data_IF_334658153384
#
_entry.id   IF_334658153384
#
_cell.length_a   1.000
_cell.length_b   1.000
_cell.length_c   1.000
_cell.angle_alpha   90.00
_cell.angle_beta   90.00
_cell.angle_gamma   90.00
#
_symmetry.space_group_name_H-M   'P 1'
#
loop_
_entity.id
_entity.type
_entity.pdbx_description
1 polymer ?
#
# COMPACT_ATOMS: atom_id res chain seq x y z
N UNK A 1 13.91 20.44 -33.09
CA UNK A 1 14.28 19.09 -32.59
C UNK A 1 14.90 18.68 -30.84
N UNK A 2 13.07 19.03 -29.97
CA UNK A 2 13.26 18.77 -28.74
C UNK A 2 13.86 17.14 -28.14
N UNK A 3 14.74 16.71 -27.68
CA UNK A 3 15.35 15.88 -27.74
C UNK A 3 14.38 15.34 -26.42
N UNK A 4 13.68 14.24 -26.36
CA UNK A 4 12.82 13.66 -25.62
C UNK A 4 13.62 13.65 -24.47
N UNK A 5 13.48 13.79 -23.51
CA UNK A 5 13.59 14.23 -21.81
C UNK A 5 13.25 12.57 -21.40
N UNK A 6 14.15 12.16 -20.59
CA UNK A 6 14.53 10.54 -20.42
C UNK A 6 13.92 10.51 -19.03
N UNK A 7 12.55 9.93 -19.22
CA UNK A 7 11.68 9.40 -17.64
C UNK A 7 13.19 9.00 -16.99
N UNK A 8 12.80 9.64 -15.40
CA UNK A 8 14.14 9.44 -14.05
C UNK A 8 13.23 7.78 -13.91
N UNK A 9 13.84 7.39 -12.87
CA UNK A 9 13.92 5.87 -12.56
C UNK A 9 12.41 5.65 -11.75
N UNK A 10 11.83 6.86 -11.10
CA UNK A 10 11.13 7.32 -10.08
C UNK A 10 10.01 7.78 -10.59
N UNK A 11 9.76 7.63 -11.92
CA UNK A 11 8.14 8.26 -12.69
C UNK A 11 6.77 7.07 -12.32
N UNK A 12 6.36 8.17 -12.42
CA UNK A 12 4.87 7.58 -12.41
C UNK A 12 3.86 6.92 -13.29
N UNK A 13 3.26 6.39 -13.62
CA UNK A 13 2.50 5.76 -14.76
C UNK A 13 1.83 7.23 -15.25
N UNK A 14 1.38 8.26 -14.99
CA UNK A 14 0.97 9.27 -15.55
C UNK A 14 1.91 10.10 -16.67
N UNK A 15 3.02 9.99 -15.66
CA UNK A 15 3.86 10.46 -16.51
C UNK A 15 4.81 9.51 -17.99
N UNK A 16 4.52 8.22 -17.81
CA UNK A 16 4.43 7.47 -19.11
C UNK A 16 3.39 7.54 -19.95
N UNK A 17 2.41 7.44 -19.66
CA UNK A 17 0.90 7.72 -20.24
C UNK A 17 0.89 8.96 -20.81
N UNK A 18 1.58 10.45 -20.58
CA UNK A 18 1.74 11.43 -21.27
C UNK A 18 2.47 11.70 -22.25
N UNK A 19 3.85 11.00 -22.20
CA UNK A 19 4.49 10.77 -22.75
C UNK A 19 4.50 9.69 -23.98
N UNK A 20 4.30 8.87 -23.91
CA UNK A 20 4.56 7.44 -24.85
C UNK A 20 3.19 6.84 -24.90
N UNK A 21 1.75 7.66 -24.49
CA UNK A 21 1.04 6.99 -24.46
C UNK A 21 0.23 5.68 -23.92
N UNK A 22 1.56 5.09 -23.49
CA UNK A 22 1.66 3.68 -22.90
C UNK A 22 2.25 3.57 -21.58
N UNK A 23 1.96 2.51 -20.44
CA UNK A 23 2.72 2.52 -19.28
C UNK A 23 3.86 1.35 -19.65
N UNK A 24 5.05 1.92 -18.90
CA UNK A 24 6.09 0.83 -18.83
C UNK A 24 6.05 0.04 -17.82
N UNK A 25 6.86 -1.15 -18.15
CA UNK A 25 6.79 -2.72 -17.35
C UNK A 25 7.15 -1.92 -15.87
N UNK A 26 8.08 -1.62 -15.79
CA UNK A 26 8.03 -0.66 -13.99
C UNK A 26 6.47 -0.46 -13.48
N UNK A 27 5.97 0.46 -14.27
CA UNK A 27 5.02 0.76 -13.57
C UNK A 27 3.62 -0.53 -13.68
N UNK A 28 4.12 -1.18 -14.73
CA UNK A 28 3.08 -2.44 -14.41
C UNK A 28 3.63 -3.35 -13.32
N UNK A 29 4.75 -3.61 -12.73
CA UNK A 29 5.59 -4.09 -11.83
C UNK A 29 4.26 -3.84 -10.45
N UNK A 30 4.57 -2.03 -10.34
CA UNK A 30 4.18 -1.73 -9.45
C UNK A 30 2.79 -1.50 -9.11
N UNK A 31 2.12 -1.48 -10.29
CA UNK A 31 0.43 -1.99 -10.21
C UNK A 31 0.12 -3.46 -9.40
N UNK A 32 0.91 -4.54 -10.21
CA UNK A 32 0.65 -6.04 -9.93
C UNK A 32 1.19 -5.76 -8.73
N UNK A 33 2.37 -5.36 -8.25
CA UNK A 33 2.88 -5.10 -6.35
C UNK A 33 1.73 -4.66 -5.29
N UNK A 34 1.24 -3.51 -6.15
CA UNK A 34 -0.26 -2.58 -5.29
C UNK A 34 -1.28 -3.59 -5.46
N UNK A 35 -1.78 -4.32 -6.03
CA UNK A 35 -2.78 -5.03 -5.84
C UNK A 35 -2.66 -6.16 -5.23
N UNK A 36 -1.10 -6.87 -4.81
CA UNK A 36 -1.23 -7.98 -3.76
C UNK A 36 -1.13 -7.63 -3.11
N UNK A 37 -0.46 -6.39 -2.89
CA UNK A 37 -0.86 -5.46 -0.96
C UNK A 37 -2.06 -5.08 -0.69
N UNK A 38 -2.93 -4.97 -1.88
CA UNK A 38 -4.41 -4.63 -1.38
C UNK A 38 -4.96 -5.90 -0.69
N UNK A 39 -4.67 -7.09 -2.02
CA UNK A 39 -5.15 -7.49 -1.28
C UNK A 39 -4.83 -8.83 0.09
N UNK A 40 -3.47 -8.15 0.22
CA UNK A 40 -3.42 -8.80 1.77
C UNK A 40 -3.80 -7.79 2.83
N UNK A 41 -3.64 -6.82 2.61
CA UNK A 41 -4.42 -5.59 3.67
C UNK A 41 -6.08 -5.77 3.64
N UNK A 42 -6.45 -6.09 2.70
CA UNK A 42 -8.08 -6.54 2.44
C UNK A 42 -8.57 -7.64 3.48
N UNK A 43 -7.40 -8.77 3.17
CA UNK A 43 -7.89 -10.32 4.38
C UNK A 43 -7.31 -9.80 5.70
N UNK A 44 -7.01 -8.84 5.58
CA UNK A 44 -6.27 -8.11 7.49
C UNK A 44 -7.49 -7.73 7.98
N UNK A 45 -7.78 -6.65 7.03
CA UNK A 45 -9.11 -6.12 8.02
C UNK A 45 -10.24 -6.69 7.99
N UNK A 46 -10.47 -8.17 6.89
CA UNK A 46 -11.57 -9.01 7.47
C UNK A 46 -11.16 -9.71 9.44
N UNK A 47 -10.18 -9.82 9.28
CA UNK A 47 -9.67 -10.75 10.39
C UNK A 47 -9.71 -9.38 11.83
N UNK A 48 -9.65 -8.30 11.79
CA UNK A 48 -9.95 -7.58 12.91
C UNK A 48 -11.30 -7.39 12.86
N UNK A 49 -11.78 -7.40 11.66
CA UNK A 49 -13.55 -7.24 12.17
C UNK A 49 -13.93 -8.69 13.19
N UNK A 50 -13.51 -9.71 13.06
CA UNK A 50 -14.21 -10.74 13.71
C UNK A 50 -13.45 -10.76 15.18
N UNK A 51 -14.48 -11.02 16.19
CA UNK A 51 -15.00 -10.35 17.12
C UNK A 51 -13.79 -11.72 18.07
N UNK A 52 -12.79 -11.06 18.64
CA UNK A 52 -11.58 -12.42 19.21
C UNK A 52 -12.14 -12.48 20.60
N UNK A 53 -12.14 -13.19 21.27
CA UNK A 53 -12.22 -14.14 22.87
C UNK A 53 -11.49 -13.53 23.58
N UNK A 54 -12.05 -12.79 24.44
CA UNK A 54 -12.44 -11.63 25.68
C UNK A 54 -10.51 -12.06 25.49
N UNK A 55 -9.67 -11.41 25.55
CA UNK A 55 -8.31 -11.41 26.49
C UNK A 55 -8.55 -10.71 27.57
N UNK A 56 -8.18 -11.56 29.10
CA UNK A 56 -8.26 -11.51 30.11
C UNK A 56 -7.81 -10.01 31.01
N UNK A 57 -8.07 -9.51 30.88
CA UNK A 57 -7.90 -7.64 31.11
C UNK A 57 -8.80 -8.08 32.58
N UNK A 58 -8.15 -7.66 33.90
CA UNK A 58 -8.54 -8.14 35.42
C UNK A 58 -9.44 -7.48 35.22
N UNK A 59 -10.60 -7.60 35.89
CA UNK A 59 -11.87 -7.66 36.07
C UNK A 59 -11.85 -6.19 37.15
N UNK A 60 -12.02 -5.11 36.62
CA UNK A 60 -12.85 -4.41 37.51
C UNK A 60 -14.39 -4.31 37.73
N UNK A 61 -14.48 -4.61 38.88
CA UNK A 61 -16.32 -4.81 39.18
C UNK A 61 -16.86 -3.96 38.74
N UNK A 62 -18.25 -3.21 37.56
CA UNK A 62 -19.42 -2.45 37.77
C UNK A 62 -20.04 -2.38 36.60
N UNK A 63 -21.24 -2.63 36.25
CA UNK A 63 -21.40 -2.05 35.27
C UNK A 63 -22.28 -3.27 33.84
N UNK A 64 -23.67 -4.00 33.82
CA UNK A 64 -23.89 -4.71 32.65
C UNK A 64 -23.65 -4.17 31.23
N UNK A 65 -22.97 -3.89 30.74
CA UNK A 65 -23.18 -3.91 29.41
C UNK A 65 -22.74 -4.61 28.42
N UNK A 66 -24.18 -4.15 28.21
CA UNK A 66 -24.25 -5.47 26.51
C UNK A 66 -23.51 -5.80 25.57
N UNK A 67 -22.62 -6.63 25.62
CA UNK A 67 -22.11 -6.90 24.48
C UNK A 67 -22.38 -6.60 22.94
N UNK A 68 -22.58 -5.26 22.88
CA UNK A 68 -23.27 -5.33 21.30
C UNK A 68 -22.10 -5.79 20.11
N UNK A 69 -22.21 -6.34 19.20
CA UNK A 69 -21.06 -6.65 17.90
C UNK A 69 -20.60 -4.85 17.78
N UNK A 70 -19.58 -4.41 18.11
CA UNK A 70 -19.36 -3.07 17.72
C UNK A 70 -18.29 -3.46 16.21
N UNK A 71 -19.42 -3.37 15.15
CA UNK A 71 -18.37 -3.48 13.79
C UNK A 71 -18.44 -2.44 13.54
N UNK A 72 -16.56 -2.23 13.41
CA UNK A 72 -16.02 -0.89 12.64
C UNK A 72 -16.65 -0.54 11.60
N UNK A 73 -16.96 0.21 11.41
CA UNK A 73 -17.60 0.94 10.34
C UNK A 73 -16.94 1.60 9.51
N UNK A 74 -15.73 1.98 9.91
CA UNK A 74 -14.87 3.06 9.03
C UNK A 74 -14.34 1.32 8.19
N UNK A 75 -13.74 0.63 8.70
CA UNK A 75 -13.35 -0.54 7.94
C UNK A 75 -14.02 -1.36 7.29
N UNK A 76 -15.23 -1.37 7.13
CA UNK A 76 -16.56 -1.83 6.71
C UNK A 76 -16.78 -0.93 5.47
N UNK A 77 -16.72 0.62 5.37
CA UNK A 77 -16.45 1.69 4.42
C UNK A 77 -15.52 1.15 3.60
N UNK A 78 -14.03 0.77 4.09
CA UNK A 78 -13.36 0.61 3.63
C UNK A 78 -13.10 -0.46 2.47
N UNK A 79 -13.38 -1.76 3.19
CA UNK A 79 -14.12 -2.47 2.04
C UNK A 79 -14.57 -2.40 1.27
N UNK A 80 -16.04 -2.33 1.56
CA UNK A 80 -17.01 -1.66 0.15
C UNK A 80 -16.29 -1.03 -0.66
N UNK A 81 -15.91 0.26 -0.33
CA UNK A 81 -14.98 1.09 -1.54
C UNK A 81 -14.07 0.17 -2.11
N UNK A 82 -13.06 -0.60 -1.82
CA UNK A 82 -12.21 -1.40 -2.43
C UNK A 82 -13.25 -2.59 -3.06
N UNK A 83 -13.88 -2.84 -2.55
CA UNK A 83 -14.55 -4.05 -3.56
C UNK A 83 -15.20 -3.76 -4.69
N UNK A 84 -15.69 -2.34 -5.08
CA UNK A 84 -16.85 -1.17 -5.88
C UNK A 84 -15.60 -0.79 -6.51
N UNK A 85 -14.33 -0.24 -6.58
CA UNK A 85 -12.94 -0.01 -6.87
C UNK A 85 -13.08 -1.40 -8.07
N UNK A 86 -12.05 -2.16 -7.50
CA UNK A 86 -11.80 -3.65 -8.26
C UNK A 86 -12.93 -3.79 -8.92
N UNK A 87 -14.27 -3.85 -8.84
CA UNK A 87 -15.63 -4.16 -9.21
C UNK A 87 -15.28 -3.53 -11.19
N UNK A 88 -15.17 -2.15 -10.81
CA UNK A 88 -15.51 -0.94 -11.48
C UNK A 88 -14.15 -1.74 -12.71
N UNK A 89 -13.22 -1.54 -12.16
CA UNK A 89 -11.78 -1.94 -13.12
C UNK A 89 -11.96 -3.41 -13.88
N UNK A 90 -12.61 -4.36 -13.02
CA UNK A 90 -12.99 -5.56 -13.55
C UNK A 90 -13.82 -5.58 -14.73
N UNK A 91 -15.15 -4.41 -14.36
CA UNK A 91 -16.25 -4.41 -15.67
C UNK A 91 -15.53 -3.41 -16.62
N UNK A 92 -14.82 -2.26 -16.80
CA UNK A 92 -14.05 -1.84 -17.82
C UNK A 92 -13.26 -3.00 -18.72
N UNK A 93 -12.94 -4.12 -18.28
CA UNK A 93 -11.76 -4.91 -18.92
C UNK A 93 -12.76 -5.99 -19.56
N UNK A 94 -13.86 -6.68 -18.48
CA UNK A 94 -15.33 -7.47 -19.37
C UNK A 94 -15.53 -6.78 -20.69
N UNK A 95 -15.93 -5.59 -20.28
CA UNK A 95 -16.44 -4.82 -21.57
C UNK A 95 -15.61 -4.35 -22.97
N UNK A 96 -14.74 -4.23 -22.30
CA UNK A 96 -13.57 -4.13 -24.08
C UNK A 96 -12.54 -5.05 -24.43
N UNK A 97 -12.80 -6.37 -23.70
CA UNK A 97 -12.43 -7.66 -23.89
C UNK A 97 -13.16 -8.76 -23.52
N UNK A 98 -13.74 -9.30 -25.10
CA UNK A 98 -14.21 -10.17 -25.33
C UNK A 98 -13.82 -11.29 -24.91
N UNK A 99 -14.81 -12.28 -23.88
CA UNK A 99 -13.98 -13.70 -22.96
C UNK A 99 -13.28 -13.10 -22.32
N UNK A 100 -13.07 -12.06 -21.29
CA UNK A 100 -12.07 -11.74 -20.13
C UNK A 100 -13.08 -11.93 -19.51
N UNK A 101 -13.67 -12.63 -18.23
CA UNK A 101 -14.23 -12.50 -17.18
C UNK A 101 -13.93 -13.31 -16.00
N UNK A 102 -13.75 -12.44 -14.65
CA UNK A 102 -13.48 -12.94 -13.17
C UNK A 102 -13.79 -13.92 -13.18
N UNK A 103 -13.50 -14.84 -12.25
CA UNK A 103 -14.44 -16.20 -11.96
C UNK A 103 -15.56 -15.55 -10.89
N UNK A 104 -15.28 -15.33 -10.09
CA UNK A 104 -16.26 -14.31 -9.54
C UNK A 104 -16.47 -13.00 -9.28
N UNK A 105 -17.36 -12.50 -7.72
CA UNK A 105 -17.17 -11.15 -7.42
C UNK A 105 -16.52 -10.44 -6.24
N UNK A 106 -16.05 -11.52 -5.67
CA UNK A 106 -15.02 -11.45 -4.55
C UNK A 106 -13.59 -10.60 -4.76
N UNK A 107 -13.50 -9.75 -4.05
CA UNK A 107 -12.19 -9.23 -4.13
C UNK A 107 -10.77 -9.70 -4.34
N UNK A 108 -10.52 -10.91 -3.77
CA UNK A 108 -9.55 -11.92 -4.12
C UNK A 108 -9.38 -12.61 -6.08
N UNK A 109 -11.19 -12.61 -5.98
CA UNK A 109 -11.11 -12.89 -7.87
C UNK A 109 -10.95 -11.68 -8.56
N UNK A 110 -11.27 -10.85 -8.47
CA UNK A 110 -11.33 -9.45 -8.83
C UNK A 110 -10.09 -8.92 -8.82
N UNK A 111 -9.02 -8.98 -8.03
CA UNK A 111 -7.67 -9.19 -8.35
C UNK A 111 -7.02 -9.66 -9.11
N UNK A 112 -6.98 -10.88 -8.73
CA UNK A 112 -6.42 -11.99 -9.85
C UNK A 112 -6.99 -11.87 -10.77
N UNK A 113 -8.07 -11.43 -11.17
CA UNK A 113 -8.77 -11.04 -12.55
C UNK A 113 -7.57 -10.07 -13.05
N UNK A 114 -7.62 -9.19 -12.49
CA UNK A 114 -7.02 -7.83 -13.29
C UNK A 114 -5.46 -8.18 -12.62
N UNK A 115 -4.76 -8.78 -12.42
CA UNK A 115 -3.49 -9.08 -12.39
C UNK A 115 -3.24 -9.64 -13.47
N UNK A 116 -3.85 -10.88 -14.01
CA UNK A 116 -3.94 -11.25 -15.48
C UNK A 116 -4.10 -10.67 -16.85
N UNK A 117 -4.93 -8.89 -16.10
CA UNK A 117 -4.87 -8.44 -17.30
C UNK A 117 -3.78 -7.12 -17.54
N UNK A 118 -2.84 -7.19 -16.84
CA UNK A 118 -2.24 -5.75 -16.50
C UNK A 118 -0.92 -5.68 -18.28
N UNK A 119 -0.66 -6.77 -18.71
CA UNK A 119 -0.61 -6.60 -20.04
C UNK A 119 -1.60 -5.21 -20.95
N UNK A 120 -2.43 -6.22 -20.99
CA UNK A 120 -3.55 -5.67 -21.88
C UNK A 120 -3.71 -3.84 -21.02
N UNK A 121 -3.50 -3.70 -19.83
CA UNK A 121 -3.42 -2.07 -19.30
C UNK A 121 -2.45 -1.30 -19.66
N UNK A 122 -1.21 -2.39 -19.95
CA UNK A 122 -0.01 -1.12 -20.48
C UNK A 122 -0.42 -0.46 -21.57
N UNK A 123 -1.05 -1.15 -22.53
CA UNK A 123 -1.98 -0.33 -23.73
C UNK A 123 -3.14 0.54 -23.59
N UNK A 124 -3.39 0.45 -22.20
CA UNK A 124 -4.97 1.09 -22.43
C UNK A 124 -4.92 2.65 -21.78
N UNK A 125 -5.55 3.17 -22.26
CA UNK A 125 -5.44 4.91 -21.65
C UNK A 125 -6.35 4.77 -20.27
N UNK A 126 -6.53 4.16 -19.90
CA UNK A 126 -6.97 4.28 -18.70
C UNK A 126 -6.47 3.04 -17.79
N UNK A 127 -5.35 2.71 -17.50
CA UNK A 127 -3.66 2.27 -17.29
C UNK A 127 -3.52 3.10 -15.98
N UNK A 128 -3.26 4.37 -16.05
CA UNK A 128 -2.80 5.21 -15.33
C UNK A 128 -3.63 5.52 -14.26
N UNK A 129 -4.91 5.83 -14.36
CA UNK A 129 -5.82 5.99 -13.36
C UNK A 129 -6.14 4.70 -12.76
N UNK A 130 -6.23 3.85 -13.26
CA UNK A 130 -5.94 2.23 -12.19
C UNK A 130 -4.86 2.12 -11.47
N UNK A 131 -3.21 3.00 -11.38
CA UNK A 131 -2.52 2.74 -10.65
C UNK A 131 -2.62 3.91 -9.77
N UNK A 132 -3.74 5.18 -9.86
CA UNK A 132 -4.11 6.01 -8.94
C UNK A 132 -4.75 5.66 -7.61
N UNK A 133 -5.97 5.39 -8.38
CA UNK A 133 -7.10 5.34 -7.41
C UNK A 133 -6.78 3.76 -6.46
N UNK A 134 -5.62 2.72 -7.37
CA UNK A 134 -5.18 2.05 -6.42
C UNK A 134 -4.15 2.47 -5.17
N UNK A 135 -3.10 3.58 -5.23
CA UNK A 135 -2.53 4.19 -4.46
C UNK A 135 -3.25 4.48 -3.91
N UNK A 136 -4.44 5.31 -3.84
CA UNK A 136 -5.20 5.95 -2.85
C UNK A 136 -5.86 4.76 -2.05
N UNK A 137 -6.17 3.63 -2.35
CA UNK A 137 -7.15 2.76 -1.42
C UNK A 137 -5.59 2.43 -0.52
N UNK A 138 -4.76 1.70 -1.18
CA UNK A 138 -3.60 1.35 -0.53
C UNK A 138 -3.43 2.28 1.17
N UNK A 139 -3.19 3.66 0.76
CA UNK A 139 -2.84 4.54 1.50
C UNK A 139 -4.17 4.87 2.36
N UNK A 140 -5.04 4.51 1.85
CA UNK A 140 -6.12 4.56 3.26
C UNK A 140 -6.64 3.58 3.86
N UNK A 141 -6.02 2.19 3.36
CA UNK A 141 -5.77 1.06 4.17
C UNK A 141 -4.63 1.00 4.96
N UNK A 142 -3.51 1.96 4.71
CA UNK A 142 -2.67 1.95 5.67
C UNK A 142 -2.59 3.15 6.97
N UNK A 143 -3.71 4.34 6.56
CA UNK A 143 -4.11 5.12 7.52
C UNK A 143 -5.17 4.00 8.37
N UNK A 144 -5.55 2.83 8.12
CA UNK A 144 -7.01 2.09 8.78
C UNK A 144 -5.82 1.15 9.52
N UNK A 145 -5.13 0.34 8.88
CA UNK A 145 -4.71 -0.58 9.29
C UNK A 145 -3.05 -0.67 10.04
N UNK A 146 -2.54 0.81 9.57
CA UNK A 146 -1.09 1.25 9.82
C UNK A 146 -0.87 1.30 11.64
N UNK A 147 0.16 1.23 11.82
CA UNK A 147 0.49 1.34 13.33
C UNK A 147 0.34 2.96 13.61
N UNK A 148 -0.79 3.21 14.43
CA UNK A 148 -1.21 4.89 14.51
C UNK A 148 -0.43 5.77 13.66
N UNK A 149 -0.66 7.43 14.10
CA UNK A 149 0.40 8.29 13.68
C UNK A 149 1.90 7.32 13.81
N UNK A 150 2.57 8.06 12.20
CA UNK A 150 3.82 7.23 12.61
C UNK A 150 4.63 8.57 13.13
N UNK A 151 5.38 8.37 13.55
CA UNK A 151 6.83 9.45 13.64
C UNK A 151 8.25 9.23 12.54
N UNK A 152 8.38 9.82 11.61
CA UNK A 152 9.33 9.84 10.37
C UNK A 152 10.44 10.95 11.00
N UNK A 153 11.89 9.82 10.86
CA UNK A 153 13.00 11.07 11.42
C UNK A 153 14.18 10.53 9.78
N UNK A 154 14.68 11.62 9.89
CA UNK A 154 15.75 11.27 8.82
C UNK A 154 16.97 10.40 9.33
N UNK A 155 17.42 9.62 8.12
CA UNK A 155 19.00 8.59 8.98
C UNK A 155 20.11 8.92 7.88
N UNK A 156 20.25 9.94 6.94
CA UNK A 156 21.20 10.56 6.14
C UNK A 156 20.79 9.60 4.72
N UNK A 157 21.75 9.83 4.28
CA UNK A 157 21.98 9.46 3.02
C UNK A 157 22.05 7.69 2.66
N UNK A 158 21.22 7.60 1.29
CA UNK A 158 20.93 6.08 0.97
C UNK A 158 22.03 4.97 0.98
N UNK A 159 22.22 3.87 2.01
CA UNK A 159 23.21 3.18 1.61
C UNK A 159 23.62 2.16 -0.22
N UNK A 160 22.60 2.47 -0.91
CA UNK A 160 22.60 1.75 -1.89
C UNK A 160 23.50 3.09 -2.85
N UNK A 161 24.75 1.89 -3.75
CA UNK A 161 25.28 2.88 -4.66
C UNK A 161 24.33 3.53 -5.70
N UNK A 162 24.69 4.76 -6.58
CA UNK A 162 23.91 5.68 -7.25
C UNK A 162 22.75 6.42 -6.31
N UNK A 163 22.09 5.96 -5.32
CA UNK A 163 21.09 6.67 -4.87
C UNK A 163 21.44 7.81 -3.66
N UNK A 164 20.77 9.03 -4.73
CA UNK A 164 21.12 10.36 -3.63
C UNK A 164 19.90 10.64 -2.68
N UNK A 165 19.12 9.45 -2.64
CA UNK A 165 17.95 9.76 -2.19
C UNK A 165 18.21 9.36 -0.29
N UNK A 166 17.10 10.14 0.44
CA UNK A 166 17.82 10.04 2.11
C UNK A 166 16.99 9.01 2.69
N UNK A 167 17.30 8.29 3.54
CA UNK A 167 16.75 6.96 4.56
C UNK A 167 15.84 7.89 5.58
N UNK A 168 14.95 7.36 6.00
CA UNK A 168 14.08 7.23 6.87
C UNK A 168 13.99 6.53 7.80
N UNK A 169 13.93 6.46 9.25
CA UNK A 169 13.58 5.57 9.91
C UNK A 169 11.71 5.69 10.19
N UNK A 170 11.14 4.45 10.52
CA UNK A 170 9.28 4.86 10.69
C UNK A 170 9.19 4.05 12.07
N UNK A 171 9.48 5.16 13.18
CA UNK A 171 8.67 4.95 14.34
C UNK A 171 6.82 4.66 14.72
N UNK A 172 6.34 4.57 15.51
CA UNK A 172 5.09 4.53 15.89
C UNK A 172 5.16 5.63 16.66
N UNK A 173 3.89 6.48 16.49
CA UNK A 173 4.06 8.10 17.37
C UNK A 173 3.78 7.67 18.81
N UNK A 174 3.53 6.30 19.09
CA UNK A 174 2.48 6.72 20.59
C UNK A 174 4.14 5.73 21.75
N UNK A 175 5.35 6.11 21.26
CA UNK A 175 6.20 6.17 22.14
C UNK A 175 6.90 4.75 22.59
N UNK A 176 6.21 3.86 21.61
CA UNK A 176 6.70 2.25 21.84
C UNK A 176 8.23 2.44 21.66
N UNK A 177 8.56 0.56 21.41
CA UNK A 177 10.17 0.67 21.24
C UNK A 177 11.35 1.55 20.31
N UNK A 178 12.41 1.80 20.98
CA UNK A 178 13.01 3.21 20.39
C UNK A 178 13.48 2.59 18.76
N UNK A 179 13.39 1.42 18.22
CA UNK A 179 13.69 0.58 17.25
C UNK A 179 12.39 0.76 16.31
N UNK A 180 12.57 1.82 14.74
CA UNK A 180 11.86 2.13 13.94
C UNK A 180 11.31 0.32 13.10
N UNK A 181 9.98 0.53 12.75
CA UNK A 181 9.22 -0.75 12.01
C UNK A 181 9.88 -0.78 11.02
N UNK A 182 10.54 -0.11 10.20
CA UNK A 182 10.76 0.10 8.60
C UNK A 182 11.99 1.01 8.51
N UNK A 183 13.06 1.15 7.45
CA UNK A 183 13.72 1.81 7.58
C UNK A 183 13.70 1.81 5.79
N UNK A 184 13.57 2.92 4.95
CA UNK A 184 13.65 3.28 3.85
C UNK A 184 13.72 4.08 3.03
N UNK A 185 14.36 4.30 2.18
CA UNK A 185 14.95 5.40 0.97
C UNK A 185 13.89 6.31 0.34
N UNK A 186 13.56 7.45 0.38
CA UNK A 186 12.55 8.10 -0.99
C UNK A 186 12.31 7.78 -2.22
N UNK A 187 13.35 7.32 -2.53
CA UNK A 187 13.85 6.99 -3.57
C UNK A 187 13.50 5.11 -4.21
N UNK A 188 12.68 4.87 -2.86
CA UNK A 188 11.94 3.63 -2.68
C UNK A 188 12.61 2.00 -2.21
N UNK A 189 13.95 2.46 -2.03
CA UNK A 189 14.75 0.82 -1.33
C UNK A 189 14.70 1.11 0.26
N UNK A 190 13.84 -0.12 0.43
CA UNK A 190 13.90 -0.82 1.59
C UNK A 190 15.34 -1.27 1.98
N UNK A 191 16.27 -0.90 3.68
CA UNK A 191 17.10 -1.55 4.52
C UNK A 191 16.78 -2.68 4.81
N UNK A 192 16.97 -3.84 4.48
CA UNK A 192 16.35 -4.83 5.78
C UNK A 192 17.06 -4.92 6.96
N UNK A 193 16.35 -5.25 7.93
CA UNK A 193 16.50 -5.42 9.51
C UNK A 193 18.08 -5.80 9.37
N UNK A 194 18.13 -6.79 8.79
CA UNK A 194 19.81 -7.44 9.23
C UNK A 194 20.99 -6.53 9.01
N UNK A 195 20.78 -5.20 8.06
CA UNK A 195 21.27 -4.12 7.66
C UNK A 195 21.30 -2.85 8.28
N UNK A 196 19.97 -2.77 9.05
CA UNK A 196 20.05 -1.48 9.88
C UNK A 196 21.17 -1.28 10.80
N UNK A 197 22.08 -2.03 10.94
CA UNK A 197 23.17 -1.72 12.10
C UNK A 197 24.25 -1.03 11.56
N UNK A 198 24.18 -0.61 10.08
CA UNK A 198 24.91 -0.03 9.17
C UNK A 198 24.23 1.83 9.60
N UNK A 199 23.08 2.09 10.12
CA UNK A 199 22.28 2.95 10.30
C UNK A 199 22.08 3.39 12.02
N UNK A 200 22.40 2.56 12.66
CA UNK A 200 21.96 2.43 14.32
C UNK A 200 22.42 3.69 14.59
N UNK A 201 23.29 3.99 14.49
CA UNK A 201 24.30 5.52 15.02
C UNK A 201 23.30 6.64 14.91
N UNK A 202 23.01 6.80 13.25
CA UNK A 202 22.27 7.70 12.81
C UNK A 202 21.17 8.09 13.34
N UNK A 203 20.59 6.36 13.91
CA UNK A 203 18.83 6.00 14.39
C UNK A 203 18.65 6.56 15.89
N UNK A 204 19.94 6.77 16.53
CA UNK A 204 20.40 6.83 17.99
C UNK A 204 20.22 8.45 18.21
N UNK A 205 20.54 9.36 17.44
CA UNK A 205 21.06 10.21 17.32
C UNK A 205 19.69 11.27 17.01
N UNK A 206 18.79 10.71 15.85
CA UNK A 206 17.80 11.35 15.45
C UNK A 206 16.69 11.31 16.20
N UNK A 207 16.74 10.18 17.05
CA UNK A 207 15.44 9.40 18.21
C UNK A 207 15.42 10.58 19.02
N UNK A 208 16.76 11.46 19.86
CA UNK A 208 17.24 12.29 21.13
C UNK A 208 17.20 13.40 20.83
N UNK A 209 16.42 13.69 19.18
CA UNK A 209 16.25 15.18 19.13
C UNK A 209 14.66 15.48 18.81
#
# INVERSE_FOLDING_TARGET
MEEPERLTDDHVSRDCRRRCGRICVRCLDRIDGGLRTLLDLYRESDQALVPGAPVLRERVSGSRATVGIVLDERTLALRARAAEVMALWARLVVDERAGARPADRGVPALVGFLRGQLSWFAGHPAGADLDEELAELLTDFGHLLGPGPVRRFALGACTRPECAGTLYGVLPADGGDRVPDQVACDAGHALPPRQWLLVANRAREAVTT
#
